data_IF_357938717000
#
_entry.id   IF_357938717000
#
_cell.length_a   1.000
_cell.length_b   1.000
_cell.length_c   1.000
_cell.angle_alpha   90.00
_cell.angle_beta   90.00
_cell.angle_gamma   90.00
#
_symmetry.space_group_name_H-M   'P 1'
#
loop_
_entity.id
_entity.type
_entity.pdbx_description
1 polymer ?
#
# COMPACT_ATOMS: atom_id res chain seq x y z
N UNK A 1 45.70 -24.76 -32.93
CA UNK A 1 45.42 -24.83 -31.48
C UNK A 1 44.87 -23.58 -30.45
N UNK A 2 44.62 -22.42 -31.31
CA UNK A 2 44.06 -21.05 -31.51
C UNK A 2 42.41 -21.19 -30.80
N UNK A 3 42.06 -21.60 -32.39
CA UNK A 3 40.60 -21.70 -32.88
C UNK A 3 40.05 -22.73 -31.66
N UNK A 4 40.12 -23.45 -30.92
CA UNK A 4 39.56 -24.32 -29.83
C UNK A 4 38.85 -23.46 -28.49
N UNK A 5 39.57 -22.44 -28.35
CA UNK A 5 39.20 -21.67 -27.18
C UNK A 5 38.38 -20.60 -27.78
N UNK A 6 38.79 -20.00 -28.46
CA UNK A 6 37.79 -19.00 -29.07
C UNK A 6 36.09 -19.67 -29.70
N UNK A 7 36.03 -20.81 -29.37
CA UNK A 7 34.41 -21.36 -29.98
C UNK A 7 33.90 -21.75 -28.57
N UNK A 8 34.63 -21.89 -27.79
CA UNK A 8 33.88 -22.32 -26.44
C UNK A 8 33.32 -20.96 -25.53
N UNK A 9 34.05 -20.30 -26.12
CA UNK A 9 33.95 -18.64 -25.12
C UNK A 9 32.61 -17.94 -25.86
N UNK A 10 31.73 -18.04 -27.22
CA UNK A 10 31.53 -17.91 -27.93
C UNK A 10 29.93 -18.23 -27.79
N UNK A 11 30.06 -20.04 -27.57
CA UNK A 11 28.76 -20.48 -27.39
C UNK A 11 28.60 -20.48 -25.99
N UNK A 12 29.04 -20.31 -25.00
CA UNK A 12 29.07 -19.85 -23.19
C UNK A 12 28.12 -18.68 -23.04
N UNK A 13 29.04 -17.43 -24.01
CA UNK A 13 28.57 -16.44 -24.06
C UNK A 13 26.95 -16.19 -24.51
N UNK A 14 26.61 -17.04 -25.66
CA UNK A 14 25.74 -17.10 -26.35
C UNK A 14 24.47 -18.04 -25.60
N UNK A 15 24.93 -18.71 -24.19
CA UNK A 15 24.12 -19.78 -23.65
C UNK A 15 23.80 -18.79 -22.04
N UNK A 16 24.86 -18.02 -22.00
CA UNK A 16 24.43 -16.91 -20.59
C UNK A 16 23.67 -16.25 -21.01
N UNK A 17 23.68 -15.45 -22.38
CA UNK A 17 22.64 -14.86 -22.67
C UNK A 17 21.20 -15.11 -22.74
N UNK A 18 20.94 -16.05 -23.64
CA UNK A 18 19.85 -16.64 -23.20
C UNK A 18 18.92 -17.22 -21.79
N UNK A 19 20.04 -17.16 -20.84
CA UNK A 19 19.75 -17.52 -19.10
C UNK A 19 19.05 -16.29 -19.26
N UNK A 20 19.89 -15.36 -19.12
CA UNK A 20 19.61 -13.81 -18.77
C UNK A 20 18.31 -13.26 -19.38
N UNK A 21 17.87 -13.64 -20.63
CA UNK A 21 16.54 -13.13 -21.19
C UNK A 21 15.09 -14.34 -21.00
N UNK A 22 15.46 -15.11 -19.98
CA UNK A 22 14.14 -15.96 -18.97
C UNK A 22 14.73 -15.91 -17.81
N UNK A 23 15.52 -15.27 -16.94
CA UNK A 23 15.43 -14.95 -15.49
C UNK A 23 14.42 -14.25 -15.14
N UNK A 24 14.46 -12.99 -15.98
CA UNK A 24 13.66 -11.97 -15.94
C UNK A 24 12.16 -12.03 -16.53
N UNK A 25 11.51 -13.44 -16.79
CA UNK A 25 10.04 -13.76 -17.03
C UNK A 25 9.78 -14.33 -16.04
N UNK A 26 10.59 -15.33 -15.33
CA UNK A 26 9.53 -16.16 -14.19
C UNK A 26 9.54 -15.17 -13.18
N UNK A 27 10.19 -14.12 -12.78
CA UNK A 27 9.93 -13.52 -11.63
C UNK A 27 8.32 -11.93 -12.71
N UNK A 28 8.64 -11.70 -13.86
CA UNK A 28 7.40 -11.19 -14.12
C UNK A 28 5.92 -11.68 -14.02
N UNK A 29 6.04 -13.57 -14.47
CA UNK A 29 4.76 -14.09 -14.10
C UNK A 29 4.42 -14.66 -13.06
N UNK A 30 5.49 -14.43 -11.79
CA UNK A 30 4.87 -14.50 -10.74
C UNK A 30 4.07 -13.19 -10.18
N UNK A 31 5.11 -12.42 -10.43
CA UNK A 31 4.51 -10.72 -10.44
C UNK A 31 3.02 -10.60 -10.49
N UNK A 32 2.66 -10.90 -11.69
CA UNK A 32 1.50 -10.86 -12.48
C UNK A 32 0.58 -11.77 -11.73
N UNK A 33 0.50 -12.88 -11.28
CA UNK A 33 -0.23 -13.15 -10.44
C UNK A 33 -0.65 -13.33 -8.63
N UNK A 34 1.31 -12.43 -8.21
CA UNK A 34 0.73 -11.87 -7.14
C UNK A 34 0.14 -10.47 -7.46
N UNK A 35 -0.05 -10.02 -8.32
CA UNK A 35 -0.78 -8.35 -8.33
C UNK A 35 -2.03 -8.59 -8.10
N UNK A 36 -3.04 -9.58 -8.49
CA UNK A 36 -4.61 -9.82 -8.45
C UNK A 36 -4.57 -10.12 -6.97
N UNK A 37 -3.57 -10.69 -5.87
CA UNK A 37 -3.91 -10.77 -4.47
C UNK A 37 -3.27 -9.50 -4.00
N UNK A 38 -2.72 -8.80 -4.28
CA UNK A 38 -1.95 -7.23 -4.05
C UNK A 38 -3.30 -6.36 -3.89
N UNK A 39 -4.19 -6.39 -5.42
CA UNK A 39 -5.22 -5.42 -5.28
C UNK A 39 -6.33 -6.02 -4.61
N UNK A 40 -6.73 -6.98 -4.35
CA UNK A 40 -7.91 -7.94 -3.20
C UNK A 40 -7.41 -7.54 -1.91
N UNK A 41 -6.25 -7.36 -1.50
CA UNK A 41 -6.37 -7.16 0.05
C UNK A 41 -6.20 -5.55 0.34
N UNK A 42 -6.20 -4.47 -0.64
CA UNK A 42 -6.40 -3.28 -0.88
C UNK A 42 -7.89 -2.58 -0.83
N UNK A 43 -8.31 -3.71 -1.61
CA UNK A 43 -10.13 -3.80 -2.04
C UNK A 43 -10.76 -4.31 -0.69
N UNK A 44 -10.28 -5.41 0.20
CA UNK A 44 -10.56 -5.65 1.62
C UNK A 44 -10.81 -4.42 2.64
N UNK A 45 -9.20 -3.24 2.72
CA UNK A 45 -9.14 -2.56 3.32
C UNK A 45 -10.11 -1.32 3.14
N UNK A 46 -9.91 -0.82 1.53
CA UNK A 46 -10.90 0.16 0.76
C UNK A 46 -12.07 0.08 1.43
N UNK A 47 -13.09 -0.93 1.22
CA UNK A 47 -14.15 -1.29 1.24
C UNK A 47 -14.92 -0.66 3.32
N UNK A 48 -13.75 -1.15 3.86
CA UNK A 48 -14.07 -0.86 5.24
C UNK A 48 -13.85 0.24 5.88
N UNK A 49 -12.79 0.77 4.71
CA UNK A 49 -12.68 2.93 5.17
C UNK A 49 -13.74 3.22 4.08
N UNK A 50 -14.70 2.62 3.53
CA UNK A 50 -15.32 3.80 2.81
C UNK A 50 -16.77 3.39 3.88
N UNK A 51 -16.79 2.13 4.32
CA UNK A 51 -18.03 2.51 5.18
C UNK A 51 -17.52 3.48 7.09
N UNK A 52 -16.21 3.15 7.37
CA UNK A 52 -16.06 4.32 8.51
C UNK A 52 -15.73 5.60 7.59
N UNK A 53 -15.90 6.19 6.55
CA UNK A 53 -16.02 7.39 6.34
C UNK A 53 -17.39 8.01 5.98
N UNK A 54 -17.88 7.20 5.82
CA UNK A 54 -19.71 7.32 5.37
C UNK A 54 -20.12 7.75 6.90
N UNK A 55 -19.54 7.05 7.88
CA UNK A 55 -20.26 7.05 9.00
C UNK A 55 -19.34 8.01 9.54
N UNK A 56 -18.25 9.10 9.37
CA UNK A 56 -17.87 9.74 9.70
C UNK A 56 -16.98 9.77 11.10
N UNK A 57 -16.36 8.41 10.93
CA UNK A 57 -15.44 7.52 11.96
C UNK A 57 -14.45 8.03 11.68
N UNK A 58 -13.64 8.40 10.54
CA UNK A 58 -12.11 8.82 10.51
C UNK A 58 -12.30 10.42 10.55
N UNK A 59 -10.95 10.63 11.51
CA UNK A 59 -10.42 12.14 11.87
C UNK A 59 -8.78 12.11 11.45
N UNK A 60 -8.36 13.01 11.23
CA UNK A 60 -7.20 13.19 10.98
C UNK A 60 -5.82 12.96 12.39
N UNK A 61 -6.56 13.98 13.09
CA UNK A 61 -5.88 14.46 14.49
C UNK A 61 -7.20 14.08 15.52
N UNK A 62 -6.96 13.93 16.96
CA UNK A 62 -7.33 13.53 18.18
C UNK A 62 -8.65 12.95 17.87
N UNK A 63 -8.44 11.31 17.62
CA UNK A 63 -9.47 10.72 18.09
C UNK A 63 -9.97 10.54 19.26
N UNK A 64 -11.74 10.22 18.93
CA UNK A 64 -11.75 10.01 20.19
C UNK A 64 -12.53 8.35 20.57
N UNK A 65 -11.65 7.93 21.59
CA UNK A 65 -11.69 6.72 21.82
C UNK A 65 -12.72 6.41 22.76
N UNK A 66 -13.51 7.10 23.83
CA UNK A 66 -14.01 7.23 25.23
C UNK A 66 -15.51 7.27 24.40
N UNK A 67 -16.27 6.59 24.75
CA UNK A 67 -17.60 6.82 24.60
C UNK A 67 -18.20 7.79 25.65
N UNK A 68 -18.15 8.02 26.43
CA UNK A 68 -18.01 8.77 27.26
C UNK A 68 -18.06 10.55 26.99
N UNK A 69 -17.17 10.69 25.59
CA UNK A 69 -16.67 12.21 25.34
C UNK A 69 -17.46 11.99 24.00
N UNK A 70 -17.97 11.54 23.74
CA UNK A 70 -19.13 11.40 22.68
C UNK A 70 -18.79 10.39 21.76
N UNK A 71 -19.18 10.87 20.04
CA UNK A 71 -19.20 9.88 19.44
C UNK A 71 -17.89 9.28 18.81
N UNK A 72 -17.28 7.90 18.68
CA UNK A 72 -15.87 7.56 18.85
C UNK A 72 -15.63 7.73 16.91
N UNK A 73 -14.27 7.94 17.52
CA UNK A 73 -13.71 8.89 16.04
C UNK A 73 -12.09 8.05 16.14
N UNK A 74 -11.65 7.93 14.89
CA UNK A 74 -9.89 6.91 14.82
C UNK A 74 -9.42 7.50 13.86
N UNK A 75 -7.99 7.54 13.87
CA UNK A 75 -6.96 7.92 13.09
C UNK A 75 -6.34 6.68 12.77
N UNK A 76 -6.57 5.60 12.77
CA UNK A 76 -5.79 3.89 12.62
C UNK A 76 -6.81 3.30 12.22
N UNK A 77 -6.31 2.22 11.80
CA UNK A 77 -6.36 0.97 11.43
C UNK A 77 -7.36 0.12 12.44
N UNK A 78 -6.68 -0.30 13.54
CA UNK A 78 -6.97 -0.92 14.42
C UNK A 78 -8.23 -0.41 15.60
N UNK A 79 -8.31 1.07 15.26
CA UNK A 79 -9.35 1.79 15.62
C UNK A 79 -10.57 1.45 14.97
N UNK A 80 -10.63 1.47 14.18
CA UNK A 80 -11.56 1.26 12.43
C UNK A 80 -12.18 -0.38 13.34
N UNK A 81 -11.22 -1.24 13.52
CA UNK A 81 -11.36 -2.76 13.55
C UNK A 81 -12.15 -3.04 14.93
N UNK A 82 -11.51 -1.86 15.72
CA UNK A 82 -12.55 -1.94 16.75
C UNK A 82 -13.93 -1.74 17.01
N UNK A 83 -14.53 -1.50 16.19
CA UNK A 83 -15.70 -0.95 15.41
C UNK A 83 -16.24 -2.00 14.56
N UNK A 84 -15.54 -2.94 14.55
CA UNK A 84 -15.19 -3.76 13.19
C UNK A 84 -15.95 -3.44 11.99
N UNK A 85 -15.23 -2.66 11.23
CA UNK A 85 -15.42 -1.80 9.87
C UNK A 85 -14.71 -2.71 8.34
N UNK A 86 -13.90 -3.57 9.17
CA UNK A 86 -13.29 -4.59 8.06
C UNK A 86 -13.68 -5.58 8.30
N UNK A 87 -13.74 -6.75 7.31
CA UNK A 87 -13.81 -8.56 7.46
C UNK A 87 -13.43 -8.98 8.76
N UNK A 88 -14.42 -10.19 9.20
CA UNK A 88 -13.46 -10.53 10.10
C UNK A 88 -12.28 -10.95 10.82
N UNK A 89 -11.73 -11.27 9.85
CA UNK A 89 -10.11 -12.01 9.72
C UNK A 89 -9.18 -10.82 9.59
N UNK A 90 -9.31 -9.43 9.41
CA UNK A 90 -9.09 -8.64 9.31
C UNK A 90 -8.55 -7.56 10.57
N UNK A 91 -9.91 -7.76 10.93
CA UNK A 91 -10.57 -7.03 12.53
C UNK A 91 -9.58 -8.02 13.59
N UNK A 92 -10.09 -9.51 13.50
CA UNK A 92 -9.26 -10.05 14.51
C UNK A 92 -7.41 -9.97 14.27
N UNK A 93 -7.03 -9.91 13.15
CA UNK A 93 -5.70 -9.46 12.79
C UNK A 93 -5.27 -8.36 13.80
N UNK A 94 -6.01 -7.35 13.36
CA UNK A 94 -5.79 -5.65 14.16
C UNK A 94 -5.63 -5.82 15.17
N UNK A 95 -7.23 -6.10 15.81
CA UNK A 95 -7.34 -6.70 17.33
C UNK A 95 -5.81 -7.46 18.05
N UNK A 96 -5.64 -8.30 17.69
CA UNK A 96 -4.46 -9.38 18.02
C UNK A 96 -2.95 -8.89 18.04
N UNK A 97 -2.82 -7.83 16.87
CA UNK A 97 -1.55 -6.97 16.75
C UNK A 97 -1.59 -5.94 18.07
N UNK A 98 -2.64 -5.49 18.35
CA UNK A 98 -2.54 -4.23 19.91
C UNK A 98 -2.05 -5.29 20.98
N UNK A 99 -3.07 -6.34 21.11
CA UNK A 99 -2.56 -7.63 22.29
C UNK A 99 -1.00 -7.80 22.13
N UNK A 100 -0.61 -8.22 21.10
CA UNK A 100 0.85 -8.79 21.10
C UNK A 100 1.79 -8.14 21.52
N UNK A 101 1.43 -6.79 22.08
CA UNK A 101 2.74 -6.28 22.83
C UNK A 101 4.27 -5.84 21.69
N UNK A 102 4.70 -6.00 22.38
CA UNK A 102 6.40 -5.76 21.47
C UNK A 102 7.00 -6.95 20.21
N UNK A 103 6.32 -7.75 20.29
CA UNK A 103 6.94 -9.09 19.21
C UNK A 103 6.72 -8.84 17.66
N UNK A 104 5.78 -7.89 17.65
CA UNK A 104 5.66 -7.59 16.13
C UNK A 104 6.58 -6.10 15.93
N UNK A 105 7.47 -6.56 14.90
CA UNK A 105 8.78 -5.88 14.35
C UNK A 105 7.63 -5.56 13.33
N UNK A 106 7.48 -4.18 13.23
CA UNK A 106 7.03 -3.27 12.28
C UNK A 106 7.84 -2.69 11.59
N UNK A 107 7.44 -2.01 10.09
CA UNK A 107 8.59 -1.25 9.52
C UNK A 107 8.58 -0.44 10.30
N UNK A 108 9.96 0.76 10.22
CA UNK A 108 10.63 1.80 10.63
C UNK A 108 9.82 2.89 10.31
N UNK A 109 8.92 3.12 9.54
CA UNK A 109 7.96 4.50 9.40
C UNK A 109 6.40 4.19 9.64
N UNK A 110 6.14 3.20 10.17
CA UNK A 110 4.77 3.10 10.49
C UNK A 110 4.73 2.86 11.93
N UNK A 111 3.30 3.05 12.03
CA UNK A 111 2.83 3.32 13.34
C UNK A 111 2.07 1.15 14.20
N UNK A 112 2.51 1.38 15.04
CA UNK A 112 1.69 -0.02 15.10
C UNK A 112 0.50 -0.22 15.51
N UNK A 113 -0.40 0.71 15.77
CA UNK A 113 -1.88 1.10 15.63
C UNK A 113 -2.26 0.81 14.29
N UNK A 114 -1.66 1.54 13.50
CA UNK A 114 -2.04 1.69 11.61
C UNK A 114 -1.43 0.91 10.98
N UNK A 115 -0.85 -0.71 11.49
CA UNK A 115 -0.42 -1.75 10.46
C UNK A 115 -1.65 -2.14 9.87
N UNK A 116 -2.00 -2.87 8.90
CA UNK A 116 -2.43 -4.12 8.78
C UNK A 116 -1.36 -5.15 7.96
N UNK A 117 -1.06 -6.35 8.18
CA UNK A 117 -0.21 -7.47 7.49
C UNK A 117 -1.07 -7.97 6.74
N UNK A 118 -1.02 -8.12 5.50
CA UNK A 118 -1.40 -8.75 4.49
C UNK A 118 -1.29 -10.17 4.31
N UNK A 119 -2.48 -10.79 4.89
CA UNK A 119 -2.79 -11.71 5.06
C UNK A 119 -2.35 -13.06 3.77
N UNK A 120 -2.94 -12.74 2.83
CA UNK A 120 -2.79 -13.32 1.46
C UNK A 120 -0.99 -13.54 0.94
N UNK A 121 0.04 -13.11 2.16
CA UNK A 121 1.41 -12.65 1.60
C UNK A 121 1.77 -13.38 3.25
N UNK A 122 1.27 -14.11 3.74
CA UNK A 122 1.79 -14.66 4.93
C UNK A 122 1.58 -13.58 6.10
N UNK A 123 0.95 -12.53 6.01
CA UNK A 123 0.77 -11.66 7.09
C UNK A 123 0.10 -11.97 8.44
N UNK A 124 0.31 -11.77 9.89
CA UNK A 124 -0.18 -12.50 10.55
C UNK A 124 -0.17 -11.16 12.04
N UNK A 125 -0.68 -11.42 13.02
CA UNK A 125 -0.62 -10.58 14.43
C UNK A 125 1.03 -10.17 14.94
N UNK A 126 1.73 -11.74 14.42
CA UNK A 126 2.90 -11.79 14.62
C UNK A 126 3.98 -11.53 13.58
N UNK A 127 3.57 -11.90 12.24
CA UNK A 127 4.72 -11.36 11.06
C UNK A 127 4.43 -10.47 10.42
N UNK A 128 4.68 -9.84 9.56
CA UNK A 128 4.90 -8.87 8.64
C UNK A 128 3.99 -9.13 7.17
N UNK A 129 4.60 -10.46 6.66
CA UNK A 129 4.48 -11.10 5.59
C UNK A 129 5.15 -10.15 4.57
N UNK A 130 4.62 -10.39 3.27
CA UNK A 130 4.96 -9.69 2.03
C UNK A 130 4.46 -8.34 1.87
N UNK A 131 3.40 -7.76 3.07
CA UNK A 131 3.05 -6.47 2.13
C UNK A 131 2.29 -6.30 3.66
N UNK A 132 2.69 -4.87 3.71
CA UNK A 132 2.23 -4.12 4.84
C UNK A 132 1.14 -2.92 4.42
N UNK A 133 -0.19 -3.08 4.99
CA UNK A 133 -0.93 -1.88 4.79
C UNK A 133 -1.08 -0.73 5.58
N UNK A 134 -1.28 0.73 5.54
CA UNK A 134 -1.52 1.73 6.54
C UNK A 134 -2.72 2.79 6.20
N UNK A 135 -3.50 3.27 7.15
CA UNK A 135 -4.40 4.25 6.86
C UNK A 135 -3.85 6.05 7.03
N UNK A 136 -4.19 6.57 5.50
CA UNK A 136 -3.71 7.65 5.46
C UNK A 136 -4.85 8.71 5.33
N UNK A 137 -5.32 9.72 6.86
CA UNK A 137 -5.75 10.40 7.26
C UNK A 137 -5.65 11.96 6.83
N UNK A 138 -6.13 12.82 6.20
CA UNK A 138 -6.12 13.58 5.85
C UNK A 138 -7.81 14.79 6.00
N UNK A 139 -8.09 15.56 6.75
CA UNK A 139 -8.68 16.18 7.17
C UNK A 139 -9.66 16.82 5.97
N UNK A 140 -10.95 16.80 5.43
CA UNK A 140 -11.63 17.14 4.24
C UNK A 140 -11.94 16.49 2.92
N UNK A 141 -10.81 15.43 3.46
CA UNK A 141 -10.04 14.88 1.66
C UNK A 141 -10.20 13.00 1.98
N UNK A 142 -10.61 12.51 0.92
CA UNK A 142 -10.73 11.30 0.59
C UNK A 142 -9.93 10.15 2.02
N UNK A 143 -10.03 9.35 2.63
CA UNK A 143 -8.76 8.54 3.49
C UNK A 143 -8.43 7.46 2.16
N UNK A 144 -6.57 7.58 2.28
CA UNK A 144 -5.63 6.85 1.33
C UNK A 144 -5.58 5.67 2.21
N UNK A 145 -4.81 4.77 1.32
CA UNK A 145 -4.21 3.29 1.74
C UNK A 145 -2.56 3.51 1.32
N UNK A 146 -2.23 3.81 2.18
CA UNK A 146 -0.57 3.76 2.02
C UNK A 146 0.10 2.10 1.95
N UNK A 147 0.65 1.62 0.87
CA UNK A 147 0.84 0.11 1.09
C UNK A 147 2.59 0.74 0.81
N UNK A 148 3.50 -0.70 2.12
CA UNK A 148 4.75 -1.00 1.81
C UNK A 148 5.18 -2.31 0.83
N UNK A 149 5.83 -2.78 -0.06
CA UNK A 149 6.09 -4.30 -0.29
C UNK A 149 7.60 -4.05 0.15
N UNK A 150 8.31 -3.50 0.46
CA UNK A 150 9.69 -2.82 0.70
C UNK A 150 10.43 -3.14 1.76
N UNK A 151 10.51 -4.02 2.40
CA UNK A 151 10.53 -3.79 3.96
C UNK A 151 12.05 -4.58 4.44
N UNK A 152 12.29 -4.70 5.37
CA UNK A 152 13.42 -6.00 5.79
C UNK A 152 12.21 -7.46 6.11
N UNK A 153 12.42 -8.36 5.40
CA UNK A 153 11.91 -9.54 5.73
C UNK A 153 10.61 -9.80 4.87
N UNK A 154 9.95 -8.47 3.63
CA UNK A 154 9.34 -9.04 2.54
C UNK A 154 9.80 -10.28 1.75
N UNK A 155 8.40 -10.81 1.47
CA UNK A 155 8.43 -11.97 0.33
C UNK A 155 8.63 -11.40 -1.24
N UNK A 156 8.08 -9.89 -0.87
CA UNK A 156 7.79 -9.35 -2.32
C UNK A 156 8.89 -8.20 -2.67
N UNK A 157 9.72 -8.16 -1.83
CA UNK A 157 10.64 -7.01 -1.67
C UNK A 157 11.21 -7.09 -3.41
N UNK A 158 11.77 -8.20 -4.12
CA UNK A 158 12.16 -8.19 -5.00
C UNK A 158 11.64 -7.89 -6.52
N UNK A 159 10.64 -8.56 -6.26
CA UNK A 159 9.38 -7.67 -7.44
C UNK A 159 8.38 -6.58 -7.11
N UNK A 160 8.49 -5.71 -6.07
CA UNK A 160 7.77 -4.14 -5.72
C UNK A 160 7.90 -3.53 -6.60
N UNK A 161 9.07 -3.00 -7.11
CA UNK A 161 9.03 -1.76 -7.87
C UNK A 161 8.41 -2.35 -9.27
N UNK A 162 8.57 -3.40 -9.65
CA UNK A 162 7.42 -4.07 -10.78
C UNK A 162 5.81 -3.86 -10.70
N UNK A 163 5.67 -4.76 -9.35
CA UNK A 163 4.06 -5.00 -8.62
C UNK A 163 3.48 -3.24 -8.77
N UNK A 164 4.56 -2.53 -8.07
CA UNK A 164 4.05 -0.95 -8.16
C UNK A 164 3.74 -0.22 -9.70
N UNK A 165 4.63 -0.74 -10.32
CA UNK A 165 4.21 -0.11 -11.93
C UNK A 165 2.93 -0.73 -12.27
N UNK A 166 2.34 -1.91 -12.25
CA UNK A 166 1.24 -2.47 -12.63
C UNK A 166 0.45 -2.10 -11.97
N UNK A 167 0.31 -1.83 -10.44
CA UNK A 167 -0.59 -1.32 -9.58
C UNK A 167 -1.30 -0.05 -9.91
N UNK A 168 0.00 0.47 -10.29
CA UNK A 168 -0.51 2.25 -10.88
C UNK A 168 -1.16 2.14 -12.46
N UNK A 169 -0.70 1.29 -12.88
CA UNK A 169 -1.34 1.12 -14.37
C UNK A 169 -2.30 0.13 -14.34
N UNK A 170 -3.05 -0.38 -13.46
CA UNK A 170 -4.56 -0.99 -13.87
C UNK A 170 -5.17 -0.03 -12.74
N UNK A 171 -4.97 0.61 -12.04
CA UNK A 171 -5.63 1.30 -11.15
C UNK A 171 -5.90 2.93 -11.21
N UNK A 172 -5.17 3.40 -12.30
CA UNK A 172 -5.31 4.61 -12.85
C UNK A 172 -6.47 5.30 -13.38
N UNK A 173 -7.44 4.37 -13.69
CA UNK A 173 -8.87 4.69 -14.04
C UNK A 173 -10.03 4.87 -13.24
N UNK A 174 -9.48 4.42 -11.72
CA UNK A 174 -10.25 4.40 -10.66
C UNK A 174 -9.52 5.37 -9.31
N UNK A 175 -8.40 5.62 -9.16
CA UNK A 175 -8.08 5.83 -8.30
C UNK A 175 -6.09 6.63 -8.64
N UNK A 176 -5.87 7.05 -7.62
CA UNK A 176 -4.95 8.37 -7.87
C UNK A 176 -3.86 7.79 -6.86
N UNK A 177 -2.11 7.61 -7.47
CA UNK A 177 -1.75 6.55 -6.74
C UNK A 177 0.11 7.71 -6.74
N UNK A 178 -0.07 7.91 -5.62
CA UNK A 178 1.15 8.59 -5.09
C UNK A 178 2.41 7.58 -4.74
N UNK A 179 3.19 7.45 -6.27
CA UNK A 179 4.34 6.62 -6.41
C UNK A 179 5.79 7.04 -5.34
N UNK A 180 6.00 8.27 -5.44
CA UNK A 180 6.62 8.95 -4.02
C UNK A 180 6.90 9.09 -2.81
N UNK A 181 4.96 7.89 -2.06
CA UNK A 181 5.37 8.57 -0.97
C UNK A 181 6.45 7.24 -0.11
N UNK A 182 6.73 7.72 0.98
CA UNK A 182 7.86 6.67 1.79
C UNK A 182 7.32 6.33 3.03
N UNK A 183 5.99 6.83 3.97
CA UNK A 183 5.84 6.82 4.64
C UNK A 183 3.81 6.97 4.51
N UNK A 184 3.10 6.64 5.55
CA UNK A 184 1.50 6.64 5.59
C UNK A 184 1.27 8.12 5.98
N UNK A 185 1.90 9.19 5.39
CA UNK A 185 1.30 10.09 5.81
C UNK A 185 0.92 11.34 4.25
N UNK A 186 -0.16 11.77 4.15
CA UNK A 186 -0.40 12.40 2.79
C UNK A 186 0.21 13.67 2.52
N UNK A 187 1.11 13.81 1.19
CA UNK A 187 1.77 14.66 0.60
C UNK A 187 0.68 15.91 0.84
N UNK A 188 2.17 17.28 0.71
CA UNK A 188 1.84 18.49 0.82
C UNK A 188 2.11 19.29 -0.26
N UNK A 189 2.47 18.27 -1.57
CA UNK A 189 2.10 18.92 -2.73
C UNK A 189 0.93 18.68 -3.81
N UNK A 190 0.30 20.27 -3.80
CA UNK A 190 -1.40 20.19 -4.02
C UNK A 190 -1.14 19.58 -6.02
N UNK A 191 -1.97 19.05 -5.95
CA UNK A 191 -2.36 18.07 -7.24
C UNK A 191 -3.13 19.48 -7.82
N UNK A 192 -2.75 20.04 -8.67
CA UNK A 192 -3.29 21.36 -9.47
C UNK A 192 -3.14 21.31 -10.82
N UNK A 193 -4.27 21.04 -11.82
CA UNK A 193 -4.12 21.30 -13.32
C UNK A 193 -3.33 20.66 -13.92
N UNK A 194 -2.37 20.14 -13.82
CA UNK A 194 -1.48 19.53 -14.81
C UNK A 194 -1.26 18.22 -14.34
N UNK A 195 -2.35 17.46 -13.70
CA UNK A 195 -2.51 15.80 -13.94
C UNK A 195 -4.03 15.70 -14.54
N UNK A 196 -3.72 14.68 -15.39
CA UNK A 196 -5.23 14.31 -16.06
C UNK A 196 -6.14 14.22 -15.35
N UNK A 197 -6.45 14.17 -13.89
CA UNK A 197 -7.35 14.30 -12.94
C UNK A 197 -8.26 15.76 -12.80
N UNK A 198 -9.02 15.88 -13.25
CA UNK A 198 -10.08 16.65 -13.52
C UNK A 198 -10.26 17.48 -12.22
N UNK A 199 -10.20 18.51 -12.69
CA UNK A 199 -10.27 19.39 -10.96
C UNK A 199 -11.31 18.97 -9.97
N UNK A 200 -12.15 18.42 -10.41
CA UNK A 200 -13.15 18.02 -8.99
C UNK A 200 -12.61 16.91 -8.52
N UNK A 201 -11.54 15.74 -8.93
CA UNK A 201 -10.90 14.56 -8.13
C UNK A 201 -9.82 15.18 -7.57
N UNK A 202 -8.85 16.23 -8.12
CA UNK A 202 -7.93 17.21 -8.03
C UNK A 202 -8.54 17.22 -6.37
N UNK A 203 -9.49 18.13 -6.16
CA UNK A 203 -10.45 18.62 -4.99
C UNK A 203 -10.07 17.23 -4.01
N UNK A 204 -10.48 16.26 -4.56
CA UNK A 204 -11.07 15.39 -3.49
C UNK A 204 -9.42 14.59 -2.44
N UNK A 205 -9.04 14.94 -3.49
CA UNK A 205 -7.55 14.24 -2.34
C UNK A 205 -6.30 15.11 -1.69
N UNK A 206 -5.38 14.91 -1.08
CA UNK A 206 -4.20 15.61 -0.29
C UNK A 206 -3.64 16.28 -0.31
N UNK A 207 -2.86 15.73 -1.81
CA UNK A 207 -1.78 16.22 -2.34
C UNK A 207 -0.69 15.14 -2.20
N UNK A 208 0.15 15.40 -2.78
CA UNK A 208 1.25 14.00 -3.35
C UNK A 208 2.74 14.36 -3.17
N UNK A 209 3.35 13.22 -2.88
CA UNK A 209 4.54 13.13 -2.03
C UNK A 209 5.21 13.88 -3.46
N UNK A 210 6.86 14.68 -2.78
CA UNK A 210 7.18 15.57 -3.92
C UNK A 210 8.42 14.16 -4.37
N UNK A 211 8.74 14.09 -6.06
CA UNK A 211 9.68 13.32 -6.64
C UNK A 211 10.84 13.09 -5.69
N UNK A 212 11.41 13.95 -5.26
CA UNK A 212 12.70 14.32 -4.17
C UNK A 212 12.64 13.22 -3.04
N UNK A 213 11.63 12.88 -2.75
CA UNK A 213 11.54 12.09 -1.12
C UNK A 213 11.28 10.52 -1.23
N UNK A 214 10.95 10.22 -2.74
CA UNK A 214 10.64 8.48 -2.82
C UNK A 214 11.37 8.23 -4.46
N UNK A 215 10.78 6.93 -4.63
CA UNK A 215 11.22 6.21 -5.52
C UNK A 215 9.98 5.64 -6.43
N UNK A 216 10.02 5.57 -8.09
CA UNK A 216 8.50 4.98 -8.15
C UNK A 216 9.07 3.78 -8.70
N UNK A 217 9.95 2.88 -8.28
CA UNK A 217 10.46 1.17 -7.86
C UNK A 217 10.35 1.22 -6.52
N UNK A 218 10.66 1.75 -5.68
CA UNK A 218 10.92 1.52 -4.13
C UNK A 218 9.60 0.48 -3.43
N UNK A 219 8.52 0.24 -4.08
CA UNK A 219 7.35 -0.81 -3.82
C UNK A 219 6.77 0.08 -2.73
N UNK A 220 6.67 1.07 -2.50
CA UNK A 220 6.12 2.16 -1.29
C UNK A 220 5.31 3.33 -2.04
N UNK A 221 3.79 3.22 -2.19
CA UNK A 221 3.20 4.12 -2.30
C UNK A 221 1.64 4.25 -1.56
N UNK A 222 0.87 5.71 -1.84
CA UNK A 222 -0.50 6.15 -1.27
C UNK A 222 -1.70 6.04 -2.19
N UNK A 223 -2.45 4.80 -2.12
CA UNK A 223 -3.60 5.01 -3.01
C UNK A 223 -4.99 5.88 -2.56
N UNK A 224 -5.18 6.61 -3.64
CA UNK A 224 -6.69 7.46 -2.72
C UNK A 224 -7.78 7.27 -4.48
N UNK A 225 -8.91 6.28 -4.07
CA UNK A 225 -9.76 6.35 -5.24
C UNK A 225 -10.91 7.24 -4.90
N UNK A 226 -10.91 7.11 -6.21
CA UNK A 226 -12.32 8.35 -7.19
C UNK A 226 -13.61 7.90 -6.62
N UNK A 227 -13.63 6.55 -6.25
CA UNK A 227 -15.25 6.46 -6.13
C UNK A 227 -16.07 6.54 -4.74
N UNK A 228 -15.07 7.36 -3.74
CA UNK A 228 -15.79 7.45 -2.29
C UNK A 228 -16.31 8.99 -3.15
N UNK A 229 -17.71 9.16 -2.15
CA UNK A 229 -19.06 10.34 -2.46
C UNK A 229 -17.62 11.58 -1.47
N UNK A 230 -18.68 12.80 -1.89
CA UNK A 230 -18.37 13.78 -1.07
C UNK A 230 -18.52 13.61 0.02
N UNK A 231 -19.11 13.29 0.54
CA UNK A 231 -19.58 13.14 1.95
C UNK A 231 -18.65 11.59 2.82
N UNK A 232 -17.81 11.24 1.83
CA UNK A 232 -17.13 10.10 2.80
C UNK A 232 -15.50 10.95 2.87
N UNK A 233 -14.96 11.51 3.67
CA UNK A 233 -14.30 12.39 3.91
C UNK A 233 -13.58 12.17 5.14
N UNK A 234 -12.72 12.45 5.65
CA UNK A 234 -11.84 12.12 7.10
C UNK A 234 -12.34 13.37 7.67
N UNK A 235 -12.93 13.51 8.95
CA UNK A 235 -13.11 14.70 9.60
C UNK A 235 -12.09 15.27 10.93
#
# INVERSE_FOLDING_TARGET
MPQLIAMIIIVVGAMIYMFQTFGGTGDKITGVAQKTSVITEIQNIKSGLQFAARDKKIVETNPNTDPAKGELTFNTLSGLASESYFAEQVNNQLNKIQESGNSLTIPTNMAKENIYNAISFGGSNTDKGGMVLALVAKKDKVPGIFVDLNFDGSTLKDTAGFLESQIANDLKGIAYIDRNATTPTAGTVTTGLDTDLGKATADKIPGYTAATNGSDKDGKFIIYFYDFASSEVVK
#
